data_IF_055648611114
#
_entry.id   IF_055648611114
#
_cell.length_a   1.000
_cell.length_b   1.000
_cell.length_c   1.000
_cell.angle_alpha   90.00
_cell.angle_beta   90.00
_cell.angle_gamma   90.00
#
_symmetry.space_group_name_H-M   'P 1'
#
loop_
_entity.id
_entity.type
_entity.pdbx_description
1 polymer ?
#
# COMPACT_ATOMS: atom_id res chain seq x y z
N UNK A 1 -11.39 1.06 2.09
CA UNK A 1 -10.41 1.83 1.83
C UNK A 1 -10.82 3.24 1.14
N UNK A 2 -9.53 4.05 1.68
CA UNK A 2 -9.59 5.32 1.55
C UNK A 2 -8.07 6.12 1.15
N UNK A 3 -7.89 7.33 0.66
CA UNK A 3 -6.77 7.86 0.40
C UNK A 3 -6.34 8.52 1.82
N UNK A 4 -5.56 7.88 2.38
CA UNK A 4 -4.87 8.17 3.91
C UNK A 4 -5.11 6.95 4.62
N UNK A 5 -5.55 6.20 3.73
CA UNK A 5 -5.41 5.01 4.73
C UNK A 5 -4.35 3.91 5.10
N UNK A 6 -3.53 3.16 5.72
CA UNK A 6 -2.29 2.30 6.04
C UNK A 6 -2.68 1.23 5.56
N UNK A 7 -2.40 0.34 4.90
CA UNK A 7 -2.52 -0.72 3.64
C UNK A 7 -1.54 -1.40 3.89
N UNK A 8 -1.56 -2.69 3.75
CA UNK A 8 -0.97 -4.04 3.46
C UNK A 8 -0.95 -4.78 2.00
N UNK A 9 -0.07 -5.80 1.40
CA UNK A 9 -0.92 -6.66 0.45
C UNK A 9 -1.19 -8.08 1.55
N UNK A 10 -2.45 -8.56 1.01
CA UNK A 10 -2.49 -9.30 1.88
C UNK A 10 -2.26 -10.74 2.34
N UNK A 11 -1.43 -11.20 0.87
CA UNK A 11 -0.35 -12.34 1.17
C UNK A 11 1.27 -11.67 0.70
N UNK A 12 1.21 -10.53 1.03
CA UNK A 12 3.08 -9.75 0.86
C UNK A 12 3.04 -9.66 -0.81
N UNK A 13 3.12 -8.39 -1.47
CA UNK A 13 3.88 -9.05 -2.92
C UNK A 13 4.60 -10.34 -3.21
N UNK A 14 5.44 -9.84 -2.35
CA UNK A 14 6.94 -10.58 -2.20
C UNK A 14 7.26 -11.15 -0.79
N UNK A 15 8.13 -12.03 -0.87
CA UNK A 15 8.12 -12.97 0.85
C UNK A 15 9.04 -12.02 1.25
N UNK A 16 9.81 -11.00 0.29
CA UNK A 16 10.50 -9.89 1.44
C UNK A 16 9.50 -8.90 1.91
N UNK A 17 8.64 -8.41 1.58
CA UNK A 17 7.56 -7.20 1.82
C UNK A 17 6.26 -8.07 2.80
N UNK A 18 6.60 -9.18 3.12
CA UNK A 18 6.03 -9.10 4.76
C UNK A 18 5.93 -8.37 5.71
N UNK A 19 5.20 -8.23 6.06
CA UNK A 19 4.90 -7.30 7.31
C UNK A 19 5.46 -5.42 6.95
N UNK A 20 5.68 -5.18 5.33
CA UNK A 20 5.83 -3.63 4.97
C UNK A 20 4.34 -3.07 4.72
N UNK A 21 4.49 -2.01 5.11
CA UNK A 21 3.02 -1.18 4.72
C UNK A 21 3.44 0.31 4.34
N UNK A 22 2.09 0.54 3.69
CA UNK A 22 2.20 1.37 2.19
C UNK A 22 1.17 2.52 2.97
N UNK A 23 0.85 3.79 2.32
CA UNK A 23 0.38 4.62 2.60
C UNK A 23 -0.89 4.89 0.84
N UNK A 24 -1.91 4.52 1.07
CA UNK A 24 -3.07 4.80 -0.19
C UNK A 24 -2.96 6.53 -0.50
N UNK A 25 -2.30 7.00 -1.52
CA UNK A 25 -2.11 8.37 -2.03
C UNK A 25 -3.25 8.73 -3.31
N UNK A 26 -3.69 7.73 -3.91
CA UNK A 26 -4.81 7.69 -4.75
C UNK A 26 -5.62 6.65 -4.86
N UNK A 27 -6.81 6.44 -5.32
CA UNK A 27 -7.87 5.99 -5.40
C UNK A 27 -8.73 6.28 -6.97
N UNK A 28 -8.75 5.10 -7.66
CA UNK A 28 -9.59 4.96 -8.69
C UNK A 28 -10.05 3.59 -9.42
N UNK A 29 -11.18 3.96 -8.66
CA UNK A 29 -12.10 2.93 -8.72
C UNK A 29 -11.72 1.68 -8.34
N UNK A 30 -11.20 0.26 -9.28
CA UNK A 30 -10.72 -1.05 -8.61
C UNK A 30 -8.82 -0.81 -8.27
N UNK A 31 -8.12 -0.21 -8.76
CA UNK A 31 -6.75 0.43 -8.49
C UNK A 31 -6.66 1.81 -7.64
N UNK A 32 -5.36 1.52 -7.38
CA UNK A 32 -4.70 2.57 -5.98
C UNK A 32 -3.31 3.17 -6.15
N UNK A 33 -2.64 4.07 -6.46
CA UNK A 33 -1.36 4.59 -5.57
C UNK A 33 -0.96 4.69 -4.46
N UNK A 34 -0.04 3.29 -4.25
CA UNK A 34 0.34 3.63 -3.02
C UNK A 34 1.98 3.79 -3.01
N UNK A 35 2.16 4.50 -1.62
CA UNK A 35 3.84 4.92 -1.32
C UNK A 35 3.98 4.17 0.07
N UNK A 36 5.19 3.55 -0.76
CA UNK A 36 5.84 2.87 0.60
C UNK A 36 6.27 3.54 1.97
N UNK A 37 6.19 2.90 3.34
CA UNK A 37 6.52 3.84 4.44
C UNK A 37 7.83 3.48 4.97
N UNK A 38 8.52 4.76 4.41
CA UNK A 38 10.21 4.34 4.86
C UNK A 38 10.49 5.42 4.95
N UNK A 39 12.03 5.38 5.59
CA UNK A 39 12.94 6.96 6.00
C UNK A 39 13.36 7.25 4.44
N UNK A 40 13.45 6.67 2.73
CA UNK A 40 14.02 6.98 2.04
C UNK A 40 13.83 8.62 1.58
N UNK A 41 15.05 9.13 0.39
CA UNK A 41 14.27 10.35 0.37
C UNK A 41 13.48 10.71 -0.89
N UNK A 42 13.19 9.42 -1.24
CA UNK A 42 12.26 9.18 -2.69
C UNK A 42 11.65 8.06 -2.23
N UNK A 43 10.30 8.15 -1.42
CA UNK A 43 9.71 6.76 -1.21
C UNK A 43 8.75 6.31 -2.38
N UNK A 44 9.31 4.74 -2.76
CA UNK A 44 8.99 4.20 -3.60
C UNK A 44 7.44 3.72 -3.51
N UNK A 45 6.84 3.92 -4.91
CA UNK A 45 5.20 4.29 -5.33
C UNK A 45 5.30 3.27 -5.98
N UNK A 46 4.14 2.46 -6.06
CA UNK A 46 3.66 1.69 -6.88
C UNK A 46 2.02 1.63 -7.03
N UNK A 47 1.53 0.92 -8.40
CA UNK A 47 -0.10 0.78 -8.67
C UNK A 47 0.06 -0.32 -7.98
N UNK A 48 -1.42 -0.65 -7.41
CA UNK A 48 -2.33 -2.19 -6.99
C UNK A 48 -3.71 -2.28 -7.19
N UNK A 49 -3.99 -3.71 -6.76
CA UNK A 49 -5.65 -3.63 -6.93
C UNK A 49 -6.30 -3.53 -5.58
N UNK A 50 -7.57 -2.67 -5.39
CA UNK A 50 -7.70 -2.65 -3.94
C UNK A 50 -8.00 -3.79 -3.52
N UNK A 51 -8.08 -5.20 -4.24
CA UNK A 51 -8.56 -6.54 -3.89
C UNK A 51 -7.60 -6.81 -3.54
N UNK A 52 -6.11 -6.48 -3.44
CA UNK A 52 -4.87 -7.68 -2.93
C UNK A 52 -4.70 -6.79 -1.75
N UNK A 53 -5.20 -5.69 -1.19
CA UNK A 53 -5.11 -5.11 0.26
C UNK A 53 -5.92 -5.17 1.22
N UNK A 54 -5.65 -4.78 2.42
CA UNK A 54 -6.19 -4.78 3.88
C UNK A 54 -5.44 -3.51 4.56
N UNK A 55 -6.24 -2.92 4.93
CA UNK A 55 -5.89 -1.58 5.82
C UNK A 55 -5.60 -2.35 6.98
N UNK A 56 -4.57 -1.66 7.62
CA UNK A 56 -4.16 -1.79 9.03
C UNK A 56 -4.78 -0.95 9.92
N UNK A 57 -5.42 -1.71 11.16
CA UNK A 57 -6.17 -0.88 11.43
C UNK A 57 -4.84 -0.33 12.80
N UNK A 58 -4.97 1.07 13.60
CA UNK A 58 -4.36 1.46 14.72
C UNK A 58 -4.31 0.59 15.87
#
# INVERSE_FOLDING_TARGET
MKVGDIVKFKDGMYDDEIGQTYILIELNGDRCILKHVTDLPIPPTSVAKVADLEVVDP
#
